data_IF_161146011201
#
_entry.id   IF_161146011201
#
_cell.length_a   1.000
_cell.length_b   1.000
_cell.length_c   1.000
_cell.angle_alpha   90.00
_cell.angle_beta   90.00
_cell.angle_gamma   90.00
#
_symmetry.space_group_name_H-M   'P 1'
#
loop_
_entity.id
_entity.type
_entity.pdbx_description
1 polymer ?
#
# COMPACT_ATOMS: atom_id res chain seq x y z
N UNK A 1 -2.24 18.10 24.33
CA UNK A 1 -2.30 17.02 24.07
C UNK A 1 -1.68 16.19 22.99
N UNK A 2 -2.59 16.14 22.10
CA UNK A 2 -2.60 15.92 20.75
C UNK A 2 -1.43 16.27 19.67
N UNK A 3 -1.33 17.40 20.09
CA UNK A 3 0.07 18.31 19.07
C UNK A 3 1.16 17.70 19.47
N UNK A 4 1.49 18.05 20.98
CA UNK A 4 2.63 16.64 21.67
C UNK A 4 2.87 16.11 20.81
N UNK A 5 2.02 14.62 21.01
CA UNK A 5 2.31 13.35 20.51
C UNK A 5 2.64 13.44 19.25
N UNK A 6 1.78 14.08 18.18
CA UNK A 6 2.56 14.67 16.67
C UNK A 6 3.94 14.66 16.80
N UNK A 7 4.49 16.09 17.73
CA UNK A 7 5.31 16.66 17.25
C UNK A 7 6.60 15.45 17.94
N UNK A 8 6.05 14.67 19.08
CA UNK A 8 7.34 13.11 19.65
C UNK A 8 7.10 12.12 18.19
N UNK A 9 5.90 11.74 17.42
CA UNK A 9 6.08 11.02 17.01
C UNK A 9 7.06 11.50 15.14
N UNK A 10 6.90 12.49 14.78
CA UNK A 10 7.48 13.31 14.01
C UNK A 10 9.27 13.08 14.32
N UNK A 11 9.51 13.85 14.92
CA UNK A 11 10.97 13.47 15.81
C UNK A 11 11.06 12.10 16.17
N UNK A 12 11.01 10.97 16.24
CA UNK A 12 11.22 10.03 16.39
C UNK A 12 10.72 9.05 15.32
N UNK A 13 9.52 9.35 14.32
CA UNK A 13 10.14 9.03 12.72
C UNK A 13 11.15 9.27 11.73
N UNK A 14 11.51 11.09 11.82
CA UNK A 14 12.79 10.88 11.54
C UNK A 14 13.81 9.83 11.74
N UNK A 15 14.11 10.68 13.06
CA UNK A 15 15.46 9.48 13.40
C UNK A 15 15.62 7.58 13.36
N UNK A 16 13.89 7.44 13.02
CA UNK A 16 13.86 5.96 13.05
C UNK A 16 13.91 5.75 11.59
N UNK A 17 13.54 6.53 10.51
CA UNK A 17 13.78 6.50 8.86
C UNK A 17 15.57 6.60 8.33
N UNK A 18 15.81 7.76 9.46
CA UNK A 18 17.61 7.74 8.96
C UNK A 18 17.81 6.67 9.46
N UNK A 19 17.91 6.07 10.64
CA UNK A 19 18.88 5.03 11.24
C UNK A 19 18.62 3.84 9.80
N UNK A 20 17.66 3.39 9.65
CA UNK A 20 16.92 2.46 8.72
C UNK A 20 17.48 2.87 7.01
N UNK A 21 17.39 3.87 7.05
CA UNK A 21 18.08 4.46 5.32
C UNK A 21 19.19 4.12 5.21
N UNK A 22 20.31 4.63 6.38
CA UNK A 22 21.47 3.95 6.95
C UNK A 22 21.88 2.29 6.49
N UNK A 23 20.70 1.83 7.33
CA UNK A 23 20.68 0.16 7.15
C UNK A 23 20.52 -0.23 5.22
N UNK A 24 19.64 0.05 4.88
CA UNK A 24 19.89 -0.19 3.48
C UNK A 24 20.44 0.35 2.73
N UNK A 25 21.17 1.35 3.27
CA UNK A 25 22.16 1.71 1.90
C UNK A 25 23.09 0.40 2.00
N UNK A 26 23.39 0.43 3.43
CA UNK A 26 24.16 -0.72 4.04
C UNK A 26 23.66 -2.28 3.26
N UNK A 27 22.79 -2.28 3.08
CA UNK A 27 22.25 -4.07 2.63
C UNK A 27 22.30 -3.60 1.09
N UNK A 28 22.45 -2.99 0.01
CA UNK A 28 22.39 -2.17 -1.16
C UNK A 28 23.20 -3.42 -1.81
N UNK A 29 24.39 -3.82 -1.63
CA UNK A 29 25.03 -5.35 -2.09
C UNK A 29 24.31 -6.49 -1.77
N UNK A 30 22.87 -6.65 -1.27
CA UNK A 30 22.06 -8.03 -0.76
C UNK A 30 21.30 -8.28 -1.63
N UNK A 31 20.84 -9.26 -1.98
CA UNK A 31 19.55 -9.87 -2.81
C UNK A 31 18.37 -9.13 -2.36
N UNK A 32 17.63 -9.15 -3.41
CA UNK A 32 16.67 -7.95 -3.11
C UNK A 32 15.41 -8.18 -2.19
N UNK A 33 15.23 -9.09 -1.99
CA UNK A 33 14.51 -9.97 -1.13
C UNK A 33 15.03 -9.72 0.35
N UNK A 34 16.44 -9.55 0.65
CA UNK A 34 16.75 -9.15 2.17
C UNK A 34 16.79 -7.92 2.21
N UNK A 35 17.17 -7.14 1.38
CA UNK A 35 17.26 -5.50 1.39
C UNK A 35 15.07 -4.92 1.41
N UNK A 36 14.30 -6.10 1.15
CA UNK A 36 13.15 -5.79 1.44
C UNK A 36 12.56 -6.22 2.69
N UNK A 37 13.40 -6.82 3.53
CA UNK A 37 13.19 -7.22 4.83
C UNK A 37 13.37 -5.76 5.96
N UNK A 38 14.53 -5.71 5.40
CA UNK A 38 15.01 -4.29 6.12
C UNK A 38 14.02 -3.24 5.96
N UNK A 39 13.24 -2.96 4.75
CA UNK A 39 12.38 -1.71 4.54
C UNK A 39 10.86 -2.23 5.41
N UNK A 40 10.65 -3.50 5.25
CA UNK A 40 9.46 -4.12 5.92
C UNK A 40 9.96 -4.06 7.81
N UNK A 41 10.79 -4.22 8.27
CA UNK A 41 11.04 -3.81 9.45
C UNK A 41 10.89 -1.95 10.07
N UNK A 42 11.66 -1.87 8.87
CA UNK A 42 11.57 0.19 9.02
C UNK A 42 9.54 0.42 8.97
N UNK A 43 8.98 -0.12 8.17
CA UNK A 43 7.82 0.43 8.32
C UNK A 43 6.88 -0.75 9.71
N UNK A 44 7.01 -1.83 9.95
CA UNK A 44 6.54 -2.30 11.63
C UNK A 44 6.91 -1.13 11.99
N UNK A 45 8.38 -0.98 12.25
CA UNK A 45 8.65 0.36 13.19
C UNK A 45 8.14 1.35 13.11
N UNK A 46 7.37 1.92 12.39
CA UNK A 46 6.52 3.03 11.67
C UNK A 46 5.39 2.70 12.81
N UNK A 47 4.67 1.93 12.19
CA UNK A 47 3.51 1.31 12.65
C UNK A 47 3.26 1.36 14.58
N UNK A 48 4.37 0.66 14.63
CA UNK A 48 4.67 0.54 16.18
C UNK A 48 4.97 1.97 16.63
N UNK A 49 5.26 2.96 16.27
CA UNK A 49 5.41 4.15 16.89
C UNK A 49 3.94 5.09 16.89
N UNK A 50 3.64 4.98 15.69
CA UNK A 50 1.66 5.30 15.13
C UNK A 50 0.76 4.50 16.53
N UNK A 51 0.98 3.36 17.06
CA UNK A 51 0.65 2.53 18.16
C UNK A 51 0.84 3.15 19.56
N UNK A 52 2.03 3.80 19.56
CA UNK A 52 2.79 3.78 20.88
C UNK A 52 2.56 5.10 21.61
N UNK A 53 2.90 5.98 20.76
CA UNK A 53 2.98 7.92 20.63
C UNK A 53 1.75 7.83 20.56
N UNK A 54 0.79 7.69 19.13
CA UNK A 54 -0.35 8.48 18.95
C UNK A 54 -1.60 7.86 19.82
N UNK A 55 -1.37 6.29 19.79
CA UNK A 55 -2.70 5.37 19.99
C UNK A 55 -2.91 4.92 18.55
N UNK A 56 -2.68 4.78 17.53
CA UNK A 56 -3.26 4.57 16.28
C UNK A 56 -3.04 3.36 16.04
N UNK A 57 -3.87 2.37 16.26
CA UNK A 57 -3.91 1.07 16.32
C UNK A 57 -4.57 0.41 14.35
N UNK A 58 -4.25 -0.97 14.39
CA UNK A 58 -5.15 -1.63 12.91
C UNK A 58 -5.91 -2.78 13.68
N UNK A 59 -6.77 -3.02 12.90
CA UNK A 59 -7.22 -4.39 13.02
C UNK A 59 -7.22 -5.22 11.42
N UNK A 60 -7.67 -6.29 11.27
CA UNK A 60 -7.77 -6.95 10.03
C UNK A 60 -9.01 -8.06 10.02
N UNK A 61 -9.87 -7.51 9.03
CA UNK A 61 -11.41 -8.24 8.70
C UNK A 61 -10.78 -9.19 7.39
N UNK A 62 -10.78 -10.58 7.51
CA UNK A 62 -10.87 -11.44 6.13
C UNK A 62 -9.53 -11.97 6.44
N UNK A 63 -8.39 -12.32 7.31
CA UNK A 63 -7.16 -12.31 6.94
C UNK A 63 -6.72 -13.96 6.39
N UNK A 64 -8.59 -14.73 6.14
CA UNK A 64 -8.24 -15.87 5.61
C UNK A 64 -8.51 -15.68 4.16
N UNK A 65 -8.81 -14.70 3.32
CA UNK A 65 -9.00 -14.61 2.49
C UNK A 65 -7.66 -14.19 1.32
N UNK A 66 -6.39 -14.23 2.41
CA UNK A 66 -4.61 -13.61 1.49
C UNK A 66 -4.41 -14.81 0.93
N UNK A 67 -4.48 -15.62 -0.06
CA UNK A 67 -4.26 -16.55 -0.91
C UNK A 67 -2.57 -17.07 -0.70
N UNK A 68 -2.30 -18.13 -0.69
CA UNK A 68 -0.62 -18.77 -0.51
C UNK A 68 -0.02 -18.16 -1.19
N UNK A 69 -0.22 -17.95 -2.62
CA UNK A 69 0.10 -17.69 -4.12
C UNK A 69 0.38 -16.12 -4.17
N UNK A 70 1.47 -15.52 -4.92
CA UNK A 70 1.77 -14.18 -5.27
C UNK A 70 0.93 -13.89 -5.53
N UNK A 71 0.42 -12.53 -5.23
CA UNK A 71 -1.41 -12.10 -6.16
C UNK A 71 -1.30 -10.60 -5.86
N UNK A 72 -1.80 -10.30 -6.59
CA UNK A 72 -1.92 -8.41 -6.44
C UNK A 72 -3.09 -8.04 -5.74
N UNK A 73 -2.38 -7.00 -4.51
CA UNK A 73 -3.11 -6.14 -3.52
C UNK A 73 -3.63 -4.84 -4.09
N UNK A 74 -4.99 -5.25 -3.99
CA UNK A 74 -6.06 -3.43 -4.48
C UNK A 74 -6.59 -3.28 -3.68
N UNK A 75 -5.93 -2.26 -2.97
CA UNK A 75 -6.30 -1.26 -1.72
C UNK A 75 -6.69 -0.11 -2.26
N UNK A 76 -7.96 0.64 -1.47
CA UNK A 76 -8.48 1.70 -1.60
C UNK A 76 -7.55 2.70 -1.11
N UNK A 77 -7.20 3.99 -1.48
CA UNK A 77 -6.07 4.46 -1.12
C UNK A 77 -6.30 6.04 -0.54
N UNK A 78 -6.31 6.27 0.97
CA UNK A 78 -7.14 7.50 2.02
C UNK A 78 -5.69 8.01 2.32
N UNK A 79 -4.67 7.23 2.97
CA UNK A 79 -3.61 8.28 3.89
C UNK A 79 -2.06 7.61 3.33
N UNK A 80 -1.15 7.85 4.43
CA UNK A 80 -0.11 7.38 4.09
C UNK A 80 0.08 6.29 4.65
N UNK A 81 -1.07 5.97 5.99
CA UNK A 81 -0.64 4.75 6.60
C UNK A 81 -0.73 3.29 5.86
N UNK A 82 -1.83 3.19 5.33
CA UNK A 82 -1.93 2.12 4.31
C UNK A 82 -0.68 1.66 3.37
N UNK A 83 0.60 2.53 3.16
CA UNK A 83 1.47 2.09 2.91
C UNK A 83 2.66 1.33 3.48
N UNK A 84 2.24 1.54 5.10
CA UNK A 84 3.19 1.08 6.07
C UNK A 84 2.61 0.02 6.48
N UNK A 85 1.56 -0.34 6.80
CA UNK A 85 0.65 -1.24 7.53
C UNK A 85 0.66 -2.04 6.49
N UNK A 86 0.65 -2.01 5.42
CA UNK A 86 0.32 -3.52 4.06
C UNK A 86 1.68 -4.66 4.35
N UNK A 87 2.88 -3.51 4.67
CA UNK A 87 4.54 -4.38 4.64
C UNK A 87 3.97 -5.23 5.87
N UNK A 88 3.07 -4.93 6.91
CA UNK A 88 3.41 -5.74 7.99
C UNK A 88 1.85 -6.84 7.62
N UNK A 89 0.44 -6.54 7.26
CA UNK A 89 0.09 -7.60 6.97
C UNK A 89 0.46 -8.44 5.89
N UNK A 90 0.66 -8.42 4.93
CA UNK A 90 0.65 -8.89 3.48
C UNK A 90 2.22 -9.64 3.47
N UNK A 91 2.30 -10.63 2.74
CA UNK A 91 3.95 -10.89 2.28
C UNK A 91 4.59 -9.76 1.49
N UNK A 92 6.07 -10.61 1.52
CA UNK A 92 6.84 -9.54 0.57
C UNK A 92 6.49 -9.30 -0.62
N UNK A 93 5.92 -7.95 -0.81
CA UNK A 93 5.58 -7.17 -1.61
C UNK A 93 6.46 -5.87 -2.13
N UNK A 94 5.86 -5.83 -3.08
CA UNK A 94 6.42 -4.09 -4.74
C UNK A 94 4.88 -3.24 -4.38
N UNK A 95 5.88 -1.96 -4.13
CA UNK A 95 4.20 -0.81 -4.45
C UNK A 95 4.59 -0.81 -6.21
N UNK A 96 3.27 -0.38 -6.79
CA UNK A 96 3.05 0.28 -8.19
C UNK A 96 3.22 1.96 -7.32
N UNK A 97 3.90 2.67 -8.23
CA UNK A 97 4.09 4.03 -7.50
C UNK A 97 4.60 5.46 -8.83
N UNK A 98 4.20 6.30 -8.71
CA UNK A 98 4.89 7.78 -9.26
C UNK A 98 6.43 7.61 -9.46
N UNK A 99 7.03 7.41 -10.69
CA UNK A 99 8.56 8.11 -10.89
C UNK A 99 8.76 8.95 -10.06
N UNK A 100 8.13 10.22 -9.90
CA UNK A 100 8.33 11.29 -9.34
C UNK A 100 8.81 11.12 -8.26
N UNK A 101 8.55 10.06 -7.40
CA UNK A 101 9.02 9.72 -6.20
C UNK A 101 10.38 9.31 -5.65
N UNK A 102 11.30 9.15 -6.68
CA UNK A 102 12.35 9.04 -6.72
C UNK A 102 13.21 9.96 -6.45
N UNK A 103 12.85 11.36 -6.99
CA UNK A 103 13.29 12.78 -6.79
C UNK A 103 13.15 13.35 -5.69
N UNK A 104 12.53 12.68 -4.44
CA UNK A 104 12.57 13.09 -3.36
C UNK A 104 13.76 12.57 -2.34
N UNK A 105 14.48 13.68 -1.94
CA UNK A 105 15.76 13.26 -1.26
C UNK A 105 15.45 12.36 -0.37
N UNK A 106 16.62 11.88 0.47
CA UNK A 106 16.85 10.27 1.09
C UNK A 106 15.40 9.54 0.82
N UNK A 107 14.52 9.84 0.80
CA UNK A 107 13.17 8.82 0.31
C UNK A 107 12.99 8.23 -0.97
N UNK A 108 13.48 8.98 -1.77
CA UNK A 108 13.62 8.83 -3.46
C UNK A 108 14.63 7.52 -3.74
N UNK A 109 15.95 7.49 -2.61
CA UNK A 109 17.22 6.75 -2.65
C UNK A 109 16.78 5.15 -2.07
N UNK A 110 16.12 5.25 -1.22
CA UNK A 110 15.41 4.21 0.02
C UNK A 110 14.60 3.78 -1.08
N UNK A 111 13.52 4.25 -1.79
CA UNK A 111 12.36 3.32 -2.39
C UNK A 111 13.41 2.90 -3.81
N UNK A 112 14.37 3.45 -4.34
CA UNK A 112 15.18 2.83 -5.18
C UNK A 112 15.61 1.51 -5.29
N UNK A 113 16.46 1.24 -3.63
CA UNK A 113 16.76 -0.22 -2.96
C UNK A 113 15.56 -1.55 -2.98
N UNK A 114 14.33 -0.17 -2.61
CA UNK A 114 13.24 -1.58 -2.83
C UNK A 114 12.70 -2.25 -3.91
N UNK A 115 13.23 -1.34 -4.94
CA UNK A 115 12.98 -2.35 -6.19
C UNK A 115 11.41 -1.79 -6.74
N UNK A 116 10.58 -0.43 -6.15
CA UNK A 116 9.17 -0.95 -6.75
C UNK A 116 9.25 -0.94 -8.53
N UNK A 117 7.56 -0.96 -8.80
CA UNK A 117 7.25 -0.63 -9.74
C UNK A 117 7.11 1.22 -9.89
N UNK A 118 7.82 1.13 -10.87
CA UNK A 118 8.11 3.07 -11.53
C UNK A 118 6.77 2.92 -12.33
N UNK A 119 5.93 3.92 -12.46
CA UNK A 119 5.35 4.36 -13.47
C UNK A 119 5.57 5.77 -14.21
N UNK A 120 5.49 6.53 -15.17
CA UNK A 120 5.92 7.62 -15.65
C UNK A 120 4.08 7.57 -16.31
N UNK A 121 3.58 8.69 -15.59
CA UNK A 121 2.54 8.99 -15.93
C UNK A 121 2.16 10.01 -17.57
N UNK A 122 3.20 10.50 -17.55
CA UNK A 122 3.27 11.26 -18.63
C UNK A 122 3.38 10.87 -20.29
N UNK A 123 3.36 9.34 -20.43
CA UNK A 123 4.00 8.82 -21.63
C UNK A 123 3.00 6.96 -21.39
N UNK A 124 1.68 7.25 -21.67
CA UNK A 124 0.65 6.40 -20.92
C UNK A 124 1.07 4.65 -21.71
N UNK A 125 1.25 5.13 -22.87
CA UNK A 125 1.47 3.91 -23.70
C UNK A 125 2.43 3.16 -23.88
N UNK A 126 4.07 4.16 -23.26
CA UNK A 126 5.17 2.80 -23.07
C UNK A 126 4.70 2.77 -21.74
N UNK A 127 4.34 3.24 -20.60
CA UNK A 127 3.81 3.09 -19.45
C UNK A 127 3.61 1.19 -18.88
N UNK A 128 2.23 1.02 -19.82
CA UNK A 128 1.78 0.01 -19.54
C UNK A 128 3.33 -1.16 -20.15
N UNK A 129 3.57 -1.08 -21.04
CA UNK A 129 4.51 -2.25 -21.77
C UNK A 129 5.50 -2.13 -20.17
N UNK A 130 6.38 -0.96 -19.83
CA UNK A 130 7.20 -1.04 -18.65
C UNK A 130 6.75 -1.45 -17.81
N UNK A 131 5.49 -1.58 -17.11
CA UNK A 131 4.45 -1.59 -15.98
C UNK A 131 4.85 -3.24 -15.66
N UNK A 132 4.22 -3.53 -16.86
CA UNK A 132 4.35 -5.22 -17.11
C UNK A 132 5.49 -6.29 -17.27
N UNK A 133 6.66 -5.65 -17.52
CA UNK A 133 7.49 -6.03 -17.66
C UNK A 133 8.73 -5.46 -16.43
N UNK A 134 8.43 -4.90 -15.31
CA UNK A 134 8.72 -4.97 -14.05
C UNK A 134 7.84 -5.62 -13.29
N UNK A 135 6.61 -5.44 -13.50
CA UNK A 135 5.86 -6.78 -12.69
C UNK A 135 5.77 -8.11 -12.92
N UNK A 136 6.44 -8.87 -13.84
CA UNK A 136 6.92 -10.07 -14.52
C UNK A 136 8.09 -9.87 -13.42
N UNK A 137 8.99 -9.29 -13.61
CA UNK A 137 10.29 -9.47 -13.04
C UNK A 137 10.43 -9.31 -11.32
N UNK A 138 9.28 -9.15 -11.32
CA UNK A 138 8.94 -9.07 -9.25
C UNK A 138 7.86 -10.25 -9.01
N UNK A 139 7.31 -10.71 -10.06
CA UNK A 139 6.64 -12.06 -9.78
C UNK A 139 7.52 -13.03 -9.81
N UNK A 140 8.48 -13.01 -11.12
CA UNK A 140 9.46 -14.12 -11.06
C UNK A 140 10.33 -14.38 -9.70
N UNK A 141 10.53 -13.68 -8.57
CA UNK A 141 10.77 -13.27 -7.54
C UNK A 141 10.25 -13.36 -6.32
N UNK A 142 8.72 -13.84 -6.48
CA UNK A 142 7.92 -14.13 -5.63
C UNK A 142 7.00 -13.01 -4.67
N UNK A 143 7.41 -11.96 -5.28
CA UNK A 143 6.91 -10.56 -4.69
C UNK A 143 5.51 -10.70 -4.82
N UNK A 144 4.75 -10.31 -4.21
CA UNK A 144 3.62 -9.91 -4.27
C UNK A 144 3.50 -8.11 -4.87
N UNK A 145 2.46 -7.80 -5.72
CA UNK A 145 2.14 -6.50 -6.13
C UNK A 145 0.96 -5.64 -5.34
N UNK A 146 1.26 -4.37 -5.09
CA UNK A 146 0.40 -3.48 -4.30
C UNK A 146 -0.03 -2.83 -4.88
N UNK A 147 -0.99 -2.23 -5.46
CA UNK A 147 -1.50 -1.45 -6.32
C UNK A 147 -2.93 -0.10 -5.71
N UNK A 148 -2.77 1.04 -5.44
CA UNK A 148 -3.93 1.97 -5.44
C UNK A 148 -4.47 1.70 -6.91
N UNK A 149 -6.10 1.38 -6.72
CA UNK A 149 -6.20 1.49 -8.03
C UNK A 149 -7.07 3.09 -8.84
N UNK A 150 -7.14 3.64 -7.59
CA UNK A 150 -7.56 4.89 -7.75
C UNK A 150 -6.54 6.01 -8.43
N UNK A 151 -5.33 5.66 -7.99
CA UNK A 151 -4.20 6.20 -7.83
C UNK A 151 -3.60 7.27 -7.85
N UNK A 152 -4.90 7.56 -6.92
CA UNK A 152 -4.30 9.19 -6.08
C UNK A 152 -5.27 8.89 -4.62
N UNK A 153 -4.96 9.75 -3.39
CA UNK A 153 -5.15 9.27 -2.24
C UNK A 153 -7.00 10.22 -2.29
N UNK A 154 -7.96 9.60 -1.80
CA UNK A 154 -9.68 9.72 -1.93
C UNK A 154 -9.85 10.18 -0.79
N UNK A 155 -10.45 10.89 0.00
CA UNK A 155 -11.14 11.52 1.30
C UNK A 155 -12.09 10.31 1.96
N UNK A 156 -12.14 9.97 2.99
CA UNK A 156 -13.04 8.79 3.48
C UNK A 156 -15.11 9.63 2.87
N UNK A 157 -16.18 8.23 2.93
CA UNK A 157 -16.98 9.22 2.41
C UNK A 157 -16.96 9.75 0.89
N UNK A 158 -15.71 9.39 0.13
CA UNK A 158 -15.76 10.28 -1.43
C UNK A 158 -15.20 8.54 -2.14
N UNK A 159 -15.78 8.01 -3.13
CA UNK A 159 -16.16 7.09 -4.51
C UNK A 159 -14.40 7.57 -5.48
N UNK A 160 -13.58 7.67 -5.87
CA UNK A 160 -12.28 8.06 -6.23
C UNK A 160 -12.89 7.25 -7.91
N UNK A 161 -12.14 7.20 -9.07
CA UNK A 161 -12.03 6.63 -10.39
C UNK A 161 -11.05 5.31 -10.57
N UNK A 162 -11.70 4.01 -10.35
CA UNK A 162 -10.40 2.87 -10.15
C UNK A 162 -10.20 3.07 -11.84
N UNK A 163 -8.91 2.64 -12.16
CA UNK A 163 -8.40 2.41 -13.08
C UNK A 163 -7.77 1.21 -14.01
N UNK A 164 -7.94 0.23 -15.21
CA UNK A 164 -7.63 -0.87 -15.10
C UNK A 164 -6.84 -1.14 -15.46
N UNK A 165 -5.82 -0.25 -14.97
CA UNK A 165 -4.03 -0.98 -14.55
C UNK A 165 -4.04 -1.95 -13.65
N UNK A 166 -4.33 -2.51 -12.74
CA UNK A 166 -4.47 -3.30 -11.90
C UNK A 166 -4.46 -4.82 -12.42
N UNK A 167 -6.11 -4.48 -13.12
CA UNK A 167 -7.01 -5.68 -13.94
C UNK A 167 -6.12 -6.46 -14.93
N UNK A 168 -5.21 -5.22 -15.78
CA UNK A 168 -4.83 -5.63 -16.94
C UNK A 168 -3.60 -6.17 -16.60
N UNK A 169 -2.31 -6.06 -15.15
CA UNK A 169 -1.72 -6.64 -14.81
C UNK A 169 -2.36 -8.01 -14.48
N UNK A 170 -3.26 -8.15 -13.46
CA UNK A 170 -3.41 -8.97 -12.84
C UNK A 170 -3.74 -10.47 -14.27
N UNK A 171 -3.88 -9.85 -15.17
CA UNK A 171 -4.35 -10.83 -17.05
C UNK A 171 -3.42 -11.04 -17.27
N UNK A 172 -2.10 -10.32 -17.48
CA UNK A 172 -0.97 -10.63 -18.32
C UNK A 172 -0.18 -11.38 -17.56
N UNK A 173 -0.19 -10.88 -15.99
CA UNK A 173 0.99 -11.77 -15.04
C UNK A 173 0.24 -13.19 -14.52
N UNK A 174 -1.10 -13.35 -15.02
CA UNK A 174 -1.76 -14.67 -14.42
C UNK A 174 -1.56 -14.44 -12.56
N UNK A 175 -2.12 -13.56 -12.31
CA UNK A 175 -1.89 -13.21 -10.76
C UNK A 175 -3.28 -12.77 -10.26
N UNK A 176 -3.78 -13.99 -8.77
CA UNK A 176 -5.17 -13.01 -8.93
C UNK A 176 -5.14 -12.00 -8.16
N UNK A 177 -6.17 -10.88 -8.13
CA UNK A 177 -6.61 -9.70 -7.16
C UNK A 177 -6.95 -10.02 -6.12
N UNK A 178 -6.14 -9.24 -5.11
CA UNK A 178 -7.12 -9.20 -3.47
C UNK A 178 -7.50 -7.62 -3.25
N UNK A 179 -8.76 -7.62 -3.16
CA UNK A 179 -9.46 -6.56 -3.24
C UNK A 179 -9.37 -5.87 -1.25
N UNK A 180 -8.68 -4.83 -1.25
CA UNK A 180 -9.03 -4.21 -0.01
C UNK A 180 -9.28 -3.05 0.67
N UNK A 181 -10.38 -2.71 1.47
CA UNK A 181 -10.60 -1.52 2.20
C UNK A 181 -9.96 -1.05 3.26
N UNK A 182 -10.01 0.29 3.50
CA UNK A 182 -9.57 0.55 4.52
C UNK A 182 -9.60 1.99 4.91
N UNK A 183 -10.27 2.55 6.10
CA UNK A 183 -10.58 3.51 6.80
C UNK A 183 -9.42 4.09 7.22
N UNK A 184 -8.42 4.29 7.10
CA UNK A 184 -7.12 4.79 7.11
C UNK A 184 -7.35 6.47 7.48
N UNK A 185 -7.79 7.10 6.10
CA UNK A 185 -8.42 8.58 6.07
C UNK A 185 -8.93 9.39 6.78
N UNK A 186 -9.38 8.64 7.67
CA UNK A 186 -10.49 9.05 9.37
C UNK A 186 -8.83 9.24 10.16
N UNK A 187 -8.04 8.70 10.39
CA UNK A 187 -7.51 8.83 11.50
C UNK A 187 -5.48 9.79 11.13
N UNK A 188 -5.57 9.35 9.88
CA UNK A 188 -4.47 10.24 8.95
C UNK A 188 -4.88 10.84 7.56
N UNK A 189 -5.82 11.94 7.82
CA UNK A 189 -6.00 12.97 6.52
C UNK A 189 -4.76 12.89 6.08
N UNK A 190 -5.29 13.15 4.82
CA UNK A 190 -4.26 13.12 3.43
C UNK A 190 -3.70 14.60 3.71
N UNK A 191 -2.34 14.64 3.58
CA UNK A 191 -1.44 15.94 3.41
C UNK A 191 -2.01 16.57 5.08
N UNK A 192 -2.37 15.92 6.35
CA UNK A 192 -2.57 16.34 7.47
C UNK A 192 -0.84 16.16 8.47
N UNK A 193 -0.75 17.00 9.10
CA UNK A 193 0.47 16.95 9.83
C UNK A 193 0.18 16.43 11.32
N UNK A 194 -1.62 16.04 11.54
CA UNK A 194 -1.76 15.05 12.86
C UNK A 194 -2.36 13.93 12.34
N UNK A 195 -2.35 13.20 13.05
CA UNK A 195 -2.64 12.02 13.10
C UNK A 195 -3.55 11.89 14.48
N UNK A 196 -4.30 10.95 14.45
CA UNK A 196 -5.67 11.01 15.73
C UNK A 196 -5.57 9.25 16.10
N UNK A 197 -5.49 9.50 17.42
CA UNK A 197 -5.82 8.07 17.64
C UNK A 197 -6.72 7.46 17.14
N UNK A 198 -7.14 6.22 17.09
CA UNK A 198 -8.17 4.95 16.85
C UNK A 198 -8.00 4.00 16.04
N UNK A 199 -8.14 3.12 15.49
CA UNK A 199 -7.96 1.52 15.09
C UNK A 199 -8.66 1.69 13.53
N UNK A 200 -7.52 1.42 12.47
CA UNK A 200 -7.58 1.63 11.63
C UNK A 200 -8.06 0.13 10.95
N UNK A 201 -9.54 0.08 10.30
CA UNK A 201 -9.70 -1.38 9.32
C UNK A 201 -9.50 -1.96 8.09
N UNK A 202 -8.32 -2.97 8.13
CA UNK A 202 -8.41 -3.39 6.78
C UNK A 202 -9.06 -4.00 6.61
N UNK A 203 -10.37 -4.43 5.43
CA UNK A 203 -11.13 -5.48 5.15
C UNK A 203 -10.57 -6.01 4.04
N UNK A 204 -10.46 -7.56 4.12
CA UNK A 204 -9.37 -7.76 3.22
C UNK A 204 -10.76 -8.72 2.37
N UNK A 205 -10.90 -8.84 0.68
CA UNK A 205 -12.21 -9.25 0.66
C UNK A 205 -11.84 -10.40 -0.31
N UNK A 206 -12.52 -11.61 -0.81
CA UNK A 206 -12.58 -12.83 -1.53
C UNK A 206 -11.57 -12.17 -2.33
N UNK A 207 -10.66 -12.98 -3.18
CA UNK A 207 -9.68 -12.79 -4.15
C UNK A 207 -10.44 -13.45 -5.59
N UNK A 208 -10.30 -12.19 -6.30
CA UNK A 208 -10.79 -12.17 -7.75
C UNK A 208 -9.70 -13.17 -8.52
N UNK A 209 -10.24 -14.35 -9.35
CA UNK A 209 -9.07 -14.73 -10.19
C UNK A 209 -8.33 -14.31 -11.25
N UNK A 210 -7.26 -14.24 -11.77
CA UNK A 210 -6.83 -13.30 -12.91
C UNK A 210 -7.36 -13.76 -13.89
N UNK A 211 -8.12 -14.79 -14.84
CA UNK A 211 -9.24 -15.29 -15.58
C UNK A 211 -10.62 -15.06 -15.25
N UNK A 212 -10.86 -14.17 -14.53
CA UNK A 212 -12.34 -13.86 -14.18
C UNK A 212 -12.96 -13.11 -15.44
N UNK A 213 -13.89 -12.99 -16.47
CA UNK A 213 -14.41 -11.82 -17.10
C UNK A 213 -13.34 -11.66 -18.17
N UNK A 214 -14.14 -10.26 -18.29
CA UNK A 214 -13.12 -9.41 -19.09
C UNK A 214 -11.68 -8.43 -18.15
N UNK A 215 -11.28 -7.98 -18.50
CA UNK A 215 -10.66 -6.74 -17.86
C UNK A 215 -11.50 -5.94 -17.19
N UNK A 216 -12.40 -5.10 -17.74
CA UNK A 216 -13.26 -4.43 -16.97
C UNK A 216 -14.16 -5.09 -15.89
N UNK A 217 -14.83 -6.20 -16.39
CA UNK A 217 -15.53 -7.08 -15.64
C UNK A 217 -14.91 -7.26 -14.32
N UNK A 218 -13.68 -7.65 -14.53
CA UNK A 218 -12.44 -7.92 -13.22
C UNK A 218 -12.16 -6.72 -12.19
N UNK A 219 -11.84 -5.68 -12.74
CA UNK A 219 -12.13 -4.40 -12.32
C UNK A 219 -13.42 -3.61 -11.28
N UNK A 220 -14.58 -4.21 -11.92
CA UNK A 220 -15.67 -3.35 -11.66
C UNK A 220 -15.97 -4.44 -10.29
N UNK A 221 -15.90 -5.81 -10.44
CA UNK A 221 -16.08 -6.38 -9.46
C UNK A 221 -15.13 -5.99 -8.25
N UNK A 222 -13.62 -6.32 -8.68
CA UNK A 222 -12.80 -5.25 -7.31
C UNK A 222 -13.37 -3.92 -7.13
N UNK A 223 -13.93 -3.08 -7.44
CA UNK A 223 -14.62 -1.76 -7.20
C UNK A 223 -15.93 -2.22 -6.23
N UNK A 224 -16.60 -3.01 -6.58
CA UNK A 224 -18.24 -3.12 -5.53
C UNK A 224 -17.33 -4.00 -4.69
N UNK A 225 -16.37 -4.85 -4.47
CA UNK A 225 -16.23 -5.27 -3.24
C UNK A 225 -15.21 -4.43 -1.99
N UNK A 226 -14.56 -3.58 -2.73
CA UNK A 226 -13.96 -2.38 -2.00
C UNK A 226 -14.77 -1.24 -1.36
N UNK A 227 -15.38 -0.62 -2.51
CA UNK A 227 -16.77 0.34 -2.07
C UNK A 227 -17.44 -0.14 -0.66
N UNK A 228 -18.27 -1.52 -1.15
CA UNK A 228 -19.15 -2.18 -0.33
C UNK A 228 -18.52 -2.30 1.39
N UNK A 229 -17.34 -3.00 0.92
CA UNK A 229 -16.63 -3.23 2.78
C UNK A 229 -16.23 -1.56 3.12
N UNK A 230 -16.03 -0.87 1.96
CA UNK A 230 -15.78 0.65 2.59
C UNK A 230 -16.24 1.43 3.29
N UNK A 231 -17.71 1.20 2.73
CA UNK A 231 -19.07 1.92 3.48
C UNK A 231 -19.31 0.98 4.96
N UNK A 232 -19.23 0.09 5.13
CA UNK A 232 -18.96 -0.85 6.59
C UNK A 232 -18.26 -0.69 7.92
N UNK A 233 -16.76 -0.59 7.26
CA UNK A 233 -15.97 0.09 7.95
C UNK A 233 -15.90 1.10 8.36
N UNK A 234 -16.38 2.23 7.16
CA UNK A 234 -16.42 3.59 8.11
C UNK A 234 -17.72 4.06 8.83
N UNK A 235 -18.59 3.26 8.30
CA UNK A 235 -19.86 3.32 9.33
C UNK A 235 -19.94 3.13 10.83
N UNK A 236 -18.96 2.11 10.92
CA UNK A 236 -18.94 1.26 12.02
C UNK A 236 -17.65 2.29 13.15
N UNK A 237 -17.26 3.14 12.69
CA UNK A 237 -16.47 4.17 13.46
C UNK A 237 -17.00 5.39 13.94
N UNK A 238 -18.11 5.60 13.11
CA UNK A 238 -19.81 6.88 13.44
C UNK A 238 -20.44 6.73 14.54
N UNK A 239 -20.23 4.99 14.81
CA UNK A 239 -21.34 4.66 15.86
C UNK A 239 -20.56 4.17 17.04
N UNK A 240 -19.15 4.18 17.63
CA UNK A 240 -18.05 4.39 18.45
C UNK A 240 -18.50 5.28 19.32
#
# INVERSE_FOLDING_TARGET
MLVIKNLIFWLLFSLHTLFFFVVLLLSAVLPARLRHSVGTVWAKGVVGLLKSVIGLKYQIEGLENIPDTPSIVCCKHQSGYETLALQAIFPSQVFVLKKELFYIPVFGQGLILMSPIAIDRKKPAKATKQILEQGKKRKDKGFWITIFPEGTRIKPGEKGKYKLGAARMARALQMNMVPVAVNSGLFWPKNSFLKYPGTVTFSIQSPIAWDFGSVEEMMQQCEQKIETAQAKIEQAVHQQ
#
